data_IF_143864564699
#
_entry.id   IF_143864564699
#
_cell.length_a   1.000
_cell.length_b   1.000
_cell.length_c   1.000
_cell.angle_alpha   90.00
_cell.angle_beta   90.00
_cell.angle_gamma   90.00
#
_symmetry.space_group_name_H-M   'P 1'
#
loop_
_entity.id
_entity.type
_entity.pdbx_description
1 polymer ?
#
# COMPACT_ATOMS: atom_id res chain seq x y z
N UNK A 1 32.99 0.94 7.75
CA UNK A 1 32.99 2.09 7.27
C UNK A 1 31.29 2.24 7.02
N UNK A 2 30.22 2.54 7.29
CA UNK A 2 28.91 2.92 7.26
C UNK A 2 28.67 3.18 5.56
N UNK A 3 28.11 2.41 4.83
CA UNK A 3 27.88 3.29 4.05
C UNK A 3 26.67 4.07 3.85
N UNK A 4 26.97 5.02 2.76
CA UNK A 4 25.88 5.96 2.67
C UNK A 4 24.66 5.43 2.61
N UNK A 5 23.68 5.76 3.06
CA UNK A 5 21.99 5.72 2.87
C UNK A 5 21.72 6.16 1.89
N UNK A 6 21.69 5.35 0.44
CA UNK A 6 20.46 5.63 -0.07
C UNK A 6 19.17 6.12 0.08
N UNK A 7 19.04 7.86 -0.51
CA UNK A 7 17.49 8.21 0.21
C UNK A 7 16.62 8.14 -1.08
N UNK A 8 15.46 6.80 -0.60
CA UNK A 8 14.23 7.08 -1.47
C UNK A 8 13.47 6.92 -0.59
N UNK A 9 12.69 7.97 0.59
CA UNK A 9 11.41 8.83 0.54
C UNK A 9 11.58 9.61 -0.52
N UNK A 10 10.47 9.25 -1.60
CA UNK A 10 10.03 9.40 -2.50
C UNK A 10 9.41 10.76 -2.25
N UNK A 11 7.95 10.64 -1.49
CA UNK A 11 6.76 11.49 -1.32
C UNK A 11 6.55 10.82 -0.01
N UNK A 12 6.07 12.32 0.71
CA UNK A 12 5.57 12.08 2.06
C UNK A 12 4.39 13.08 2.19
N UNK A 13 3.15 12.82 2.75
CA UNK A 13 2.34 13.82 3.16
C UNK A 13 1.42 13.52 4.20
N UNK A 14 1.14 14.76 4.84
CA UNK A 14 0.23 14.66 5.55
C UNK A 14 -1.45 14.58 5.08
N UNK A 15 -2.48 13.62 5.31
CA UNK A 15 -3.64 12.99 5.03
C UNK A 15 -4.23 13.25 5.86
N UNK A 16 -5.23 14.05 6.25
CA UNK A 16 -6.19 14.36 7.64
C UNK A 16 -5.12 14.50 8.77
N UNK A 17 -5.67 12.84 9.62
CA UNK A 17 -4.75 12.42 11.06
C UNK A 17 -3.75 11.56 10.57
N UNK A 18 -3.41 11.10 9.51
CA UNK A 18 -2.41 10.48 9.50
C UNK A 18 -1.28 11.08 8.45
N UNK A 19 -0.64 9.71 7.81
CA UNK A 19 0.39 10.24 6.79
C UNK A 19 0.49 8.76 5.89
N UNK A 20 0.94 9.82 4.86
CA UNK A 20 1.13 8.78 3.57
C UNK A 20 2.40 8.98 3.23
N UNK A 21 2.99 7.86 2.39
CA UNK A 21 4.45 7.88 2.33
C UNK A 21 4.64 6.80 0.87
N UNK A 22 5.42 7.45 0.21
CA UNK A 22 5.89 6.29 -0.72
C UNK A 22 7.48 6.20 -0.64
N UNK A 23 8.14 4.54 -1.21
CA UNK A 23 9.47 4.49 -1.08
C UNK A 23 9.90 3.76 -2.80
N UNK A 24 10.86 4.25 -3.06
CA UNK A 24 11.52 3.28 -3.87
C UNK A 24 12.55 2.39 -3.03
N UNK A 25 12.16 1.11 -3.49
CA UNK A 25 12.87 0.10 -2.69
C UNK A 25 14.73 -0.04 -3.43
N UNK A 26 15.18 0.84 -3.35
CA UNK A 26 16.73 0.89 -4.18
C UNK A 26 18.02 -0.37 -3.14
N UNK A 27 17.38 -0.26 -1.91
CA UNK A 27 18.19 -1.36 -1.21
C UNK A 27 18.18 -2.58 -1.06
N UNK A 28 18.78 -3.68 -0.54
CA UNK A 28 19.43 -4.90 -0.49
C UNK A 28 18.24 -5.74 1.09
N UNK A 29 18.14 -6.71 0.49
CA UNK A 29 17.31 -7.76 1.43
C UNK A 29 18.30 -7.24 2.98
N UNK A 30 19.37 -7.77 3.05
CA UNK A 30 20.18 -7.27 4.14
C UNK A 30 20.02 -6.14 4.75
N UNK A 31 20.04 -5.80 4.04
CA UNK A 31 20.06 -3.57 4.43
C UNK A 31 18.72 -3.46 5.49
N UNK A 32 17.24 -4.30 4.92
CA UNK A 32 16.41 -4.20 5.90
C UNK A 32 16.49 -5.07 6.62
N UNK A 33 16.65 -5.81 7.01
CA UNK A 33 16.86 -7.31 7.68
C UNK A 33 18.20 -7.03 8.97
N UNK A 34 19.07 -6.01 8.56
CA UNK A 34 19.68 -5.72 9.92
C UNK A 34 19.26 -4.41 10.75
N UNK A 35 18.09 -3.68 9.93
CA UNK A 35 17.54 -2.37 10.80
C UNK A 35 16.47 -2.78 11.52
N UNK A 36 15.58 -3.85 10.95
CA UNK A 36 14.34 -4.40 11.41
C UNK A 36 14.51 -5.21 12.19
N UNK A 37 14.05 -5.15 13.77
CA UNK A 37 13.61 -5.57 15.27
C UNK A 37 12.51 -6.56 14.12
N UNK A 38 12.30 -7.67 13.72
CA UNK A 38 11.27 -8.71 13.35
C UNK A 38 10.74 -9.11 14.75
N UNK A 39 9.87 -9.58 14.97
CA UNK A 39 8.75 -10.08 15.91
C UNK A 39 9.24 -11.53 15.26
N UNK A 40 8.84 -12.74 16.02
CA UNK A 40 9.20 -14.05 15.87
C UNK A 40 7.60 -14.06 14.75
N UNK A 41 6.31 -13.78 14.78
CA UNK A 41 5.40 -14.04 14.29
C UNK A 41 5.75 -13.34 12.83
N UNK A 42 6.37 -12.58 12.43
CA UNK A 42 6.75 -11.20 11.20
C UNK A 42 8.26 -12.26 10.91
N UNK A 43 9.04 -12.66 11.23
CA UNK A 43 10.09 -14.11 10.96
C UNK A 43 9.07 -15.11 10.00
N UNK A 44 8.43 -15.81 10.65
CA UNK A 44 7.58 -16.56 10.05
C UNK A 44 6.74 -16.36 9.38
N UNK A 45 6.16 -15.40 8.90
CA UNK A 45 5.33 -14.70 7.59
C UNK A 45 6.86 -14.28 6.98
N UNK A 46 7.85 -13.96 6.82
CA UNK A 46 8.77 -13.37 6.03
C UNK A 46 9.32 -14.46 5.55
N UNK A 47 9.35 -15.71 6.09
CA UNK A 47 10.31 -17.03 5.48
C UNK A 47 9.39 -17.62 4.68
N UNK A 48 7.57 -17.51 4.59
CA UNK A 48 7.14 -17.76 3.55
C UNK A 48 6.70 -16.86 2.34
N UNK A 49 7.55 -16.16 2.40
CA UNK A 49 7.44 -14.70 1.10
C UNK A 49 8.81 -15.45 0.45
N UNK A 50 8.56 -15.53 -1.24
CA UNK A 50 9.30 -15.62 -2.06
C UNK A 50 9.60 -14.63 -3.19
N UNK A 51 10.76 -14.30 -3.62
CA UNK A 51 11.00 -13.45 -4.59
C UNK A 51 10.76 -11.91 -4.38
N UNK A 52 10.36 -11.07 -5.43
CA UNK A 52 10.35 -9.21 -5.32
C UNK A 52 9.74 -9.28 -3.95
N UNK A 53 8.40 -9.87 -4.36
CA UNK A 53 7.44 -10.09 -2.60
C UNK A 53 8.62 -9.63 -1.15
N UNK A 54 9.48 -10.19 -1.17
CA UNK A 54 10.27 -10.25 0.18
C UNK A 54 10.40 -8.72 0.26
N UNK A 55 11.21 -8.09 -0.91
CA UNK A 55 11.58 -6.55 -0.82
C UNK A 55 10.70 -5.59 -0.63
N UNK A 56 9.38 -6.20 -0.98
CA UNK A 56 8.04 -5.57 -0.75
C UNK A 56 7.45 -5.16 0.49
N UNK A 57 7.64 -6.65 1.20
CA UNK A 57 7.10 -6.30 2.23
C UNK A 57 8.20 -5.81 3.56
N UNK A 58 9.31 -6.16 3.48
CA UNK A 58 10.36 -5.76 4.48
C UNK A 58 10.29 -3.91 4.14
N UNK A 59 10.03 -3.46 2.90
CA UNK A 59 10.00 -2.14 2.74
C UNK A 59 8.91 -1.69 3.36
N UNK A 60 7.80 -2.06 3.06
CA UNK A 60 6.17 -1.47 4.32
C UNK A 60 6.60 -1.50 5.45
N UNK A 61 7.42 -2.61 5.91
CA UNK A 61 7.43 -2.41 7.64
C UNK A 61 8.15 -1.25 7.91
N UNK A 62 9.66 -1.31 7.25
CA UNK A 62 10.58 -0.27 7.53
C UNK A 62 10.00 0.79 7.05
N UNK A 63 8.95 1.11 6.36
CA UNK A 63 8.46 2.68 6.20
C UNK A 63 7.37 3.15 6.89
N UNK A 64 6.85 1.97 7.56
CA UNK A 64 5.98 1.74 8.82
C UNK A 64 6.76 2.28 9.78
N UNK A 65 7.92 1.91 10.35
CA UNK A 65 8.48 1.83 11.58
C UNK A 65 9.10 3.40 11.77
N UNK A 66 9.43 4.14 10.25
CA UNK A 66 9.88 5.08 10.20
C UNK A 66 9.52 6.02 10.44
N UNK A 67 7.61 5.94 9.78
CA UNK A 67 6.53 6.77 9.91
C UNK A 67 5.80 6.92 11.64
N UNK A 68 5.95 6.06 12.44
CA UNK A 68 5.73 6.01 14.09
C UNK A 68 6.82 6.10 15.12
N UNK A 69 7.82 6.15 14.57
CA UNK A 69 9.14 7.34 14.88
C UNK A 69 9.18 8.26 15.02
N UNK A 70 9.02 8.88 13.96
CA UNK A 70 8.49 10.44 13.72
C UNK A 70 6.73 10.76 14.53
N UNK A 71 6.12 10.09 14.91
CA UNK A 71 4.93 9.80 15.53
C UNK A 71 5.42 9.55 17.20
N UNK A 72 6.42 9.48 17.31
CA UNK A 72 6.88 8.79 18.75
C UNK A 72 6.50 7.92 19.37
N UNK A 73 6.13 7.13 18.82
CA UNK A 73 5.15 5.49 18.83
C UNK A 73 6.40 3.99 18.97
N UNK A 74 7.47 4.84 18.25
CA UNK A 74 8.09 3.39 18.16
C UNK A 74 9.86 4.05 18.72
N UNK A 75 11.04 3.32 18.12
CA UNK A 75 12.11 3.76 18.59
C UNK A 75 13.25 2.58 18.14
N UNK A 76 14.25 2.85 18.21
CA UNK A 76 15.30 2.04 17.47
C UNK A 76 15.60 0.47 18.99
N UNK A 77 14.85 0.93 20.39
CA UNK A 77 14.86 -0.26 21.03
C UNK A 77 13.43 -0.74 21.33
N UNK A 78 12.09 -0.32 20.36
CA UNK A 78 11.12 -0.56 20.61
C UNK A 78 10.42 -0.35 18.95
N UNK A 79 10.15 -1.11 18.44
CA UNK A 79 9.95 -1.34 16.57
C UNK A 79 7.94 -2.04 17.14
N UNK A 80 7.00 -1.17 17.04
CA UNK A 80 5.91 -1.91 17.02
C UNK A 80 5.64 -2.72 15.59
N UNK A 81 5.22 -3.79 16.18
CA UNK A 81 5.31 -4.93 14.79
C UNK A 81 3.74 -4.48 14.11
N UNK A 82 3.71 -5.14 12.65
CA UNK A 82 3.09 -5.13 11.82
C UNK A 82 2.57 -6.90 11.69
N UNK A 83 1.68 -7.04 12.37
CA UNK A 83 0.87 -8.22 12.30
C UNK A 83 -0.68 -8.06 11.11
N UNK A 84 -1.22 -9.73 11.04
CA UNK A 84 -2.21 -9.58 9.91
C UNK A 84 -3.75 -10.19 10.66
N UNK A 85 -4.54 -9.38 10.60
CA UNK A 85 -6.03 -10.32 11.29
C UNK A 85 -6.27 -11.56 10.46
N UNK A 86 -7.02 -11.89 10.87
CA UNK A 86 -7.90 -13.37 9.85
C UNK A 86 -8.38 -13.64 8.53
N UNK A 87 -8.52 -12.19 8.08
CA UNK A 87 -8.46 -12.08 6.77
C UNK A 87 -7.46 -11.43 5.50
N UNK A 88 -6.30 -11.24 6.67
CA UNK A 88 -4.98 -10.73 5.98
C UNK A 88 -5.14 -9.57 5.68
N UNK A 89 -5.28 -8.48 6.63
CA UNK A 89 -5.37 -7.30 6.58
C UNK A 89 -3.98 -6.59 7.73
N UNK A 90 -3.04 -5.92 7.01
CA UNK A 90 -2.26 -5.40 8.20
C UNK A 90 -3.08 -4.87 9.55
N UNK A 91 -1.98 -4.69 10.60
CA UNK A 91 -2.95 -4.02 11.73
C UNK A 91 -1.60 -3.69 12.58
N UNK A 92 -1.30 -2.46 13.26
CA UNK A 92 -0.39 -2.87 14.34
C UNK A 92 -0.55 -2.69 15.68
N UNK A 93 0.23 -3.51 16.45
CA UNK A 93 0.27 -3.83 17.56
C UNK A 93 -0.12 -2.72 18.55
N UNK A 94 -1.24 -2.84 19.67
CA UNK A 94 -1.01 -1.58 20.39
C UNK A 94 -0.95 -0.50 20.47
N UNK A 95 -1.26 0.07 18.70
CA UNK A 95 -0.93 1.50 18.78
C UNK A 95 -2.35 1.69 17.50
N UNK A 96 -3.36 3.00 17.62
CA UNK A 96 -4.55 3.36 17.85
C UNK A 96 -4.62 4.13 16.11
N UNK A 97 -3.93 3.25 15.93
CA UNK A 97 -3.89 3.96 13.84
C UNK A 97 -3.85 2.33 12.91
N UNK A 98 -4.73 2.81 11.96
CA UNK A 98 -4.78 1.76 10.67
C UNK A 98 -3.76 1.75 9.89
N UNK A 99 -3.71 0.86 9.18
CA UNK A 99 -1.88 0.94 8.06
C UNK A 99 -2.72 0.42 6.79
N UNK A 100 -2.19 0.32 5.38
CA UNK A 100 -2.14 0.14 4.31
C UNK A 100 -1.38 0.21 3.75
N UNK A 101 -0.94 -0.61 2.91
CA UNK A 101 0.45 -1.03 1.77
C UNK A 101 -0.18 -1.17 0.59
N UNK A 102 0.30 -0.53 -0.01
CA UNK A 102 0.50 -1.10 -1.77
C UNK A 102 1.76 -1.22 -2.46
N UNK A 103 2.13 -1.56 -3.17
CA UNK A 103 3.13 -1.58 -3.97
C UNK A 103 3.28 -2.10 -5.52
N UNK A 104 3.84 -1.40 -6.31
CA UNK A 104 4.25 -1.67 -7.96
C UNK A 104 5.65 -0.81 -8.36
N UNK A 105 5.63 -2.15 -9.23
CA UNK A 105 7.48 -2.05 -9.51
C UNK A 105 8.76 -1.11 -8.81
N UNK A 106 8.49 -1.80 -8.07
CA UNK A 106 9.66 -1.47 -7.05
C UNK A 106 9.39 -0.62 -6.00
N UNK A 107 8.37 -0.19 -6.13
CA UNK A 107 7.72 0.99 -5.12
C UNK A 107 6.90 0.69 -4.44
N UNK A 108 6.42 1.23 -2.95
CA UNK A 108 5.60 0.83 -2.16
C UNK A 108 5.59 1.98 -1.49
N UNK A 109 4.11 2.47 -1.03
CA UNK A 109 2.88 2.96 -0.41
C UNK A 109 2.81 2.71 0.79
N UNK A 110 2.67 3.24 1.77
CA UNK A 110 2.42 3.28 3.43
C UNK A 110 1.22 4.38 3.39
N UNK A 111 0.14 4.38 4.00
CA UNK A 111 -1.03 5.00 4.75
C UNK A 111 -0.80 4.90 6.16
N UNK A 112 -0.89 5.48 6.72
CA UNK A 112 -1.22 5.33 8.24
C UNK A 112 -2.28 6.59 8.59
N UNK A 113 -3.55 5.88 9.25
CA UNK A 113 -5.05 6.69 9.64
C UNK A 113 -5.10 6.64 11.19
N UNK A 114 -6.00 7.05 12.20
CA UNK A 114 -6.81 7.02 12.97
C UNK A 114 -7.94 5.98 12.94
N UNK A 115 -8.31 6.35 11.12
CA UNK A 115 -9.56 5.28 10.89
C UNK A 115 -9.09 4.46 10.20
N UNK A 116 -10.14 3.51 9.89
CA UNK A 116 -10.10 2.43 8.22
C UNK A 116 -9.54 3.27 7.02
N UNK A 117 -8.54 2.51 6.44
CA UNK A 117 -7.46 3.15 5.09
C UNK A 117 -7.16 1.98 4.20
N UNK A 118 -6.92 2.97 3.07
CA UNK A 118 -6.83 1.84 2.16
C UNK A 118 -5.80 2.80 1.40
N UNK A 119 -4.83 2.06 0.52
CA UNK A 119 -3.72 3.11 -0.44
C UNK A 119 -4.09 2.10 -1.18
N UNK A 120 -3.85 2.48 -2.56
CA UNK A 120 -2.73 2.06 -3.99
C UNK A 120 -2.00 2.62 -4.83
N UNK A 121 -1.23 1.79 -4.96
CA UNK A 121 -0.44 2.40 -5.92
C UNK A 121 -0.41 1.67 -7.22
N UNK A 122 -0.27 2.30 -8.21
CA UNK A 122 -0.24 1.56 -9.76
C UNK A 122 0.84 1.75 -11.11
N UNK A 123 1.10 1.03 -11.63
CA UNK A 123 2.06 1.48 -12.63
C UNK A 123 1.32 1.13 -14.18
N UNK A 124 0.81 2.07 -14.93
CA UNK A 124 0.29 2.34 -15.90
C UNK A 124 0.52 1.32 -17.23
N UNK A 125 0.12 0.11 -17.21
CA UNK A 125 -0.05 -0.81 -17.97
C UNK A 125 -1.60 -1.33 -19.18
N UNK A 126 -1.08 -1.25 -20.60
CA UNK A 126 -2.36 -2.10 -20.81
C UNK A 126 -2.76 -3.23 -20.76
N UNK A 127 -2.28 -4.34 -20.12
CA UNK A 127 -3.01 -5.19 -19.48
C UNK A 127 -4.36 -5.29 -18.66
N UNK A 128 -4.34 -4.39 -18.15
CA UNK A 128 -5.85 -3.80 -17.42
C UNK A 128 -7.06 -3.87 -17.77
N UNK A 129 -6.90 -3.37 -19.53
CA UNK A 129 -7.56 -3.96 -20.15
C UNK A 129 -8.53 -5.03 -20.44
N UNK A 130 -8.09 -6.11 -19.93
CA UNK A 130 -8.61 -7.83 -20.48
C UNK A 130 -9.63 -7.91 -18.92
N UNK A 131 -9.15 -7.41 -17.80
CA UNK A 131 -9.47 -7.51 -16.13
C UNK A 131 -11.02 -6.49 -16.17
N UNK A 132 -10.56 -5.00 -16.86
CA UNK A 132 -11.88 -3.86 -17.04
C UNK A 132 -13.34 -4.74 -16.28
N UNK A 133 -13.86 -5.80 -17.08
CA UNK A 133 -14.89 -6.19 -16.70
C UNK A 133 -15.41 -7.07 -15.14
N UNK A 134 -13.93 -7.25 -15.14
CA UNK A 134 -14.32 -7.57 -13.07
C UNK A 134 -14.66 -6.50 -12.54
N UNK A 135 -13.99 -5.34 -12.60
CA UNK A 135 -14.26 -4.28 -11.58
C UNK A 135 -15.12 -2.84 -11.86
N UNK A 136 -15.33 -2.69 -13.32
CA UNK A 136 -16.50 -1.80 -13.66
C UNK A 136 -17.64 -2.31 -13.68
N UNK A 137 -18.50 -1.64 -12.77
CA UNK A 137 -19.89 -1.55 -13.63
C UNK A 137 -20.65 -1.11 -14.64
N UNK A 138 -21.50 -0.94 -15.00
CA UNK A 138 -22.44 -0.41 -16.39
C UNK A 138 -21.82 0.96 -16.67
N UNK A 139 -22.58 1.43 -15.36
CA UNK A 139 -22.37 2.87 -15.27
C UNK A 139 -21.41 4.10 -15.20
N UNK A 140 -19.89 2.57 -14.42
CA UNK A 140 -18.81 3.23 -14.97
C UNK A 140 -17.86 3.09 -16.15
N UNK A 141 -18.27 2.11 -16.79
CA UNK A 141 -17.87 1.20 -17.83
C UNK A 141 -18.35 2.69 -19.23
N UNK A 142 -19.56 3.26 -19.34
CA UNK A 142 -20.29 4.30 -19.50
C UNK A 142 -19.58 5.26 -19.70
N UNK A 143 -18.91 6.02 -18.34
CA UNK A 143 -17.95 7.22 -18.42
C UNK A 143 -16.70 7.05 -18.41
N UNK A 144 -16.07 5.99 -19.29
CA UNK A 144 -15.02 5.89 -19.99
C UNK A 144 -14.21 6.61 -20.90
N UNK A 145 -13.51 7.80 -20.91
CA UNK A 145 -13.18 8.61 -21.96
C UNK A 145 -12.24 8.04 -23.21
N UNK A 146 -12.20 7.74 -24.13
CA UNK A 146 -11.82 6.89 -25.00
C UNK A 146 -10.34 7.93 -24.78
N UNK A 147 -9.94 8.58 -25.66
CA UNK A 147 -8.47 9.50 -25.58
C UNK A 147 -7.79 8.65 -24.19
N UNK A 148 -8.41 9.12 -23.24
CA UNK A 148 -7.90 8.49 -21.61
C UNK A 148 -8.05 7.33 -21.01
N UNK A 149 -8.78 6.25 -21.86
CA UNK A 149 -9.19 5.15 -21.15
C UNK A 149 -7.70 3.98 -20.41
N UNK A 150 -7.02 4.54 -20.57
CA UNK A 150 -5.85 3.48 -19.79
C UNK A 150 -6.21 4.18 -18.31
N UNK A 151 -5.90 5.65 -17.88
CA UNK A 151 -6.23 5.99 -16.78
C UNK A 151 -7.45 6.04 -16.53
N UNK A 152 -8.76 6.43 -17.16
CA UNK A 152 -9.36 5.72 -16.33
C UNK A 152 -9.43 4.54 -15.81
N UNK A 153 -9.03 3.67 -16.63
CA UNK A 153 -9.10 2.49 -16.12
C UNK A 153 -8.28 2.09 -14.72
N UNK A 154 -7.16 2.65 -14.69
CA UNK A 154 -6.11 2.65 -13.64
C UNK A 154 -6.62 3.64 -12.65
N UNK A 155 -7.57 4.62 -12.54
CA UNK A 155 -8.41 5.32 -11.76
C UNK A 155 -9.20 4.21 -10.74
N UNK A 156 -10.59 4.12 -11.60
CA UNK A 156 -11.24 2.78 -11.11
C UNK A 156 -10.80 1.75 -10.65
N UNK A 157 -9.87 1.37 -11.06
CA UNK A 157 -8.98 0.04 -9.93
C UNK A 157 -8.30 0.61 -9.08
N UNK A 158 -7.70 1.49 -9.23
CA UNK A 158 -7.08 2.06 -8.14
C UNK A 158 -7.62 2.75 -6.79
N UNK A 159 -8.86 3.49 -7.15
CA UNK A 159 -9.84 3.36 -5.82
C UNK A 159 -10.47 2.68 -5.88
N UNK A 160 -10.50 1.08 -6.62
CA UNK A 160 -11.73 -0.11 -5.68
C UNK A 160 -10.93 -0.36 -4.82
N UNK A 161 -9.35 -0.92 -5.36
CA UNK A 161 -8.40 -1.66 -4.91
C UNK A 161 -7.97 -0.69 -3.15
N UNK A 162 -8.42 0.83 -3.34
CA UNK A 162 -8.17 1.60 -2.17
C UNK A 162 -9.47 0.93 -0.78
N UNK A 163 -10.33 1.15 -1.55
CA UNK A 163 -11.86 0.72 -1.02
C UNK A 163 -11.77 -0.44 0.17
N UNK A 164 -11.72 -1.43 -0.84
CA UNK A 164 -11.03 -2.76 -0.13
C UNK A 164 -10.00 -3.23 0.21
N UNK A 165 -9.36 -2.62 0.30
CA UNK A 165 -8.00 -2.38 1.66
C UNK A 165 -8.67 -2.29 2.70
N UNK A 166 -9.31 -0.73 2.83
CA UNK A 166 -10.09 -0.03 3.97
C UNK A 166 -10.76 -0.82 4.35
N UNK A 167 -11.88 -1.73 3.82
CA UNK A 167 -12.65 -2.66 4.04
C UNK A 167 -12.49 -3.55 4.78
N UNK A 168 -11.13 -4.58 4.16
CA UNK A 168 -10.56 -5.18 4.88
C UNK A 168 -10.62 -6.94 5.28
N UNK A 169 -12.37 -7.06 4.82
CA UNK A 169 -12.97 -7.92 4.91
C UNK A 169 -12.88 -9.00 3.39
N UNK A 170 -12.88 -10.13 3.47
CA UNK A 170 -13.37 -11.25 2.17
C UNK A 170 -14.62 -10.94 1.70
N UNK A 171 -14.85 -11.27 0.38
CA UNK A 171 -16.11 -11.20 -0.05
C UNK A 171 -16.47 -10.41 -0.60
N UNK A 172 -15.65 -9.05 -1.13
CA UNK A 172 -16.48 -8.00 -2.02
C UNK A 172 -16.22 -8.24 -2.97
N UNK A 173 -17.66 -8.09 -4.08
CA UNK A 173 -17.42 -8.06 -5.25
C UNK A 173 -17.37 -6.77 -5.50
N UNK A 174 -15.88 -6.41 -6.53
CA UNK A 174 -15.44 -4.82 -6.87
C UNK A 174 -16.59 -4.21 -7.83
N UNK A 175 -17.03 -5.08 -8.72
CA UNK A 175 -18.46 -4.47 -9.66
C UNK A 175 -19.43 -4.10 -9.10
N UNK A 176 -19.69 -4.93 -8.02
CA UNK A 176 -21.24 -4.55 -7.81
C UNK A 176 -21.50 -3.80 -6.21
N UNK A 177 -20.34 -4.14 -5.45
CA UNK A 177 -20.29 -3.76 -4.27
C UNK A 177 -19.32 -2.45 -3.83
N UNK A 178 -18.43 -1.91 -4.47
CA UNK A 178 -17.76 -0.41 -4.42
C UNK A 178 -18.19 0.23 -5.75
N UNK A 179 -19.24 1.03 -5.70
CA UNK A 179 -19.29 2.33 -6.66
C UNK A 179 -18.66 3.01 -6.25
N UNK A 180 -18.10 3.96 -7.53
CA UNK A 180 -17.17 4.72 -8.11
C UNK A 180 -17.72 6.19 -9.24
N UNK A 181 -18.30 7.24 -8.18
CA UNK A 181 -18.91 8.25 -9.15
C UNK A 181 -18.25 8.45 -10.64
N UNK A 182 -18.44 8.53 -11.95
CA UNK A 182 -18.22 9.07 -12.45
C UNK A 182 -17.17 10.35 -12.11
N UNK A 183 -16.27 10.15 -12.86
CA UNK A 183 -15.26 11.63 -12.61
C UNK A 183 -14.49 11.52 -14.29
N UNK A 184 -14.00 13.29 -14.75
CA UNK A 184 -13.34 13.29 -15.50
C UNK A 184 -11.93 13.23 -14.92
N UNK A 185 -10.94 12.38 -15.47
CA UNK A 185 -9.39 12.71 -15.83
C UNK A 185 -9.00 13.81 -16.27
N UNK A 186 -8.88 14.58 -15.69
CA UNK A 186 -7.88 16.16 -16.26
C UNK A 186 -6.59 15.51 -15.91
N UNK A 187 -5.80 15.71 -17.31
CA UNK A 187 -4.33 15.80 -16.97
C UNK A 187 -3.59 16.69 -15.92
N UNK A 188 -2.81 15.97 -15.53
CA UNK A 188 -2.13 16.26 -14.14
C UNK A 188 -0.90 16.85 -14.54
#
# INVERSE_FOLDING_TARGET
MLKPVPMPLNFRTKVNKGELCTWQIEEPEDWFSERLQLEQAELNELAQIKGKRRLEWLACRWLTHQILCDLKLSNEFHRVPVLKDEFGKPHLKDVPFDVSFSHSHGQVAVLLQPVACGVDIQYFVPKIKRIAHKFLSVREAESLDAPLLLEHLHFYWSVKEAVYKAYGRKELEFREHIIVEPFACKDS
#
